data_IF_940738437522
#
_entry.id   IF_940738437522
#
_cell.length_a   1.000
_cell.length_b   1.000
_cell.length_c   1.000
_cell.angle_alpha   90.00
_cell.angle_beta   90.00
_cell.angle_gamma   90.00
#
_symmetry.space_group_name_H-M   'P 1'
#
loop_
_entity.id
_entity.type
_entity.pdbx_description
1 polymer ?
#
# COMPACT_ATOMS: atom_id res chain seq x y z
N UNK A 1 -21.04 -34.57 -2.45
CA UNK A 1 -21.20 -32.53 -3.10
C UNK A 1 -19.89 -32.67 -3.78
N UNK A 2 -19.76 -32.63 -4.77
CA UNK A 2 -18.19 -31.75 -5.32
C UNK A 2 -18.39 -30.21 -5.54
N UNK A 3 -16.86 -29.98 -4.47
CA UNK A 3 -16.48 -28.64 -4.86
C UNK A 3 -15.43 -28.63 -6.25
N UNK A 4 -16.97 -27.41 -7.03
CA UNK A 4 -16.96 -27.14 -8.50
C UNK A 4 -16.00 -25.61 -8.43
N UNK A 5 -14.89 -25.28 -6.97
CA UNK A 5 -14.16 -23.86 -6.91
C UNK A 5 -12.86 -24.64 -6.95
N UNK A 6 -12.29 -25.44 -7.28
CA UNK A 6 -10.90 -25.71 -6.84
C UNK A 6 -10.49 -25.43 -8.46
N UNK A 7 -11.10 -25.68 -9.76
CA UNK A 7 -10.79 -25.96 -11.27
C UNK A 7 -10.69 -24.39 -11.79
N UNK A 8 -10.50 -23.14 -10.89
CA UNK A 8 -10.45 -22.04 -11.86
C UNK A 8 -9.05 -22.19 -12.12
N UNK A 9 -8.13 -22.20 -13.14
CA UNK A 9 -6.51 -21.60 -13.72
C UNK A 9 -6.37 -20.59 -12.75
N UNK A 10 -5.36 -20.90 -12.11
CA UNK A 10 -4.48 -19.38 -11.81
C UNK A 10 -4.22 -18.75 -12.69
N UNK A 11 -4.14 -17.67 -13.65
CA UNK A 11 -4.17 -17.01 -14.58
C UNK A 11 -2.72 -16.57 -13.80
N UNK A 12 -1.35 -17.55 -14.43
CA UNK A 12 -0.44 -17.12 -14.33
C UNK A 12 -0.16 -15.46 -15.85
N UNK A 13 -0.56 -14.61 -14.43
CA UNK A 13 -0.39 -13.36 -14.97
C UNK A 13 1.04 -13.07 -15.62
N UNK A 14 1.06 -12.66 -16.99
CA UNK A 14 2.75 -12.34 -17.94
C UNK A 14 3.83 -11.46 -16.46
N UNK A 15 4.81 -12.14 -15.85
CA UNK A 15 5.57 -11.25 -15.08
C UNK A 15 6.17 -9.67 -15.93
N UNK A 16 5.33 -9.38 -14.68
CA UNK A 16 5.02 -7.65 -14.95
C UNK A 16 6.49 -6.87 -15.25
N UNK A 17 6.72 -7.01 -16.69
CA UNK A 17 8.33 -5.88 -17.02
C UNK A 17 8.01 -4.78 -16.14
N UNK A 18 8.39 -4.45 -15.04
CA UNK A 18 8.57 -3.26 -14.02
C UNK A 18 9.01 -1.92 -14.81
N UNK A 19 7.84 -1.14 -14.43
CA UNK A 19 7.71 0.21 -14.84
C UNK A 19 9.46 1.01 -15.06
N UNK A 20 10.48 1.02 -15.91
CA UNK A 20 11.36 1.79 -15.99
C UNK A 20 10.92 3.16 -16.57
N UNK A 21 11.76 4.27 -15.35
CA UNK A 21 11.38 5.75 -15.89
C UNK A 21 12.12 6.05 -17.92
N UNK A 22 13.22 5.84 -18.04
CA UNK A 22 14.10 5.41 -18.88
C UNK A 22 13.18 4.87 -20.28
N UNK A 23 12.37 3.83 -20.30
CA UNK A 23 11.57 3.85 -21.24
C UNK A 23 10.56 4.18 -21.61
N UNK A 24 9.83 4.64 -20.39
CA UNK A 24 8.69 5.94 -20.68
C UNK A 24 8.95 7.35 -21.01
N UNK A 25 10.56 7.65 -20.50
CA UNK A 25 10.54 8.92 -21.70
C UNK A 25 10.95 8.80 -22.93
N UNK A 26 11.46 7.32 -22.84
CA UNK A 26 11.65 6.88 -24.33
C UNK A 26 10.51 7.06 -25.28
N UNK A 27 9.69 6.23 -24.35
CA UNK A 27 8.08 6.38 -25.42
C UNK A 27 7.81 7.62 -25.93
N UNK A 28 7.59 8.65 -24.75
CA UNK A 28 7.14 9.96 -24.96
C UNK A 28 7.72 10.37 -25.99
N UNK A 29 9.39 10.15 -26.21
CA UNK A 29 10.17 10.60 -27.44
C UNK A 29 9.46 10.39 -28.59
N UNK A 30 9.50 9.08 -28.51
CA UNK A 30 9.31 8.55 -29.90
C UNK A 30 7.64 9.04 -30.14
N UNK A 31 6.68 8.98 -29.57
CA UNK A 31 5.22 9.64 -29.47
C UNK A 31 5.39 10.81 -30.46
N UNK A 32 5.89 11.91 -29.77
CA UNK A 32 6.53 13.12 -29.77
C UNK A 32 6.42 13.25 -31.33
N UNK A 33 7.37 12.72 -31.86
CA UNK A 33 8.58 12.28 -32.88
C UNK A 33 7.94 12.04 -34.02
N UNK A 34 7.11 10.99 -34.06
CA UNK A 34 6.10 10.11 -34.54
C UNK A 34 4.98 10.54 -35.50
N UNK A 35 4.24 11.56 -34.71
CA UNK A 35 2.41 12.10 -34.95
C UNK A 35 2.93 13.61 -35.12
N UNK A 36 2.07 14.00 -35.74
CA UNK A 36 1.53 15.55 -35.98
C UNK A 36 0.62 16.03 -35.19
N UNK A 37 -0.13 14.94 -34.48
CA UNK A 37 -0.74 15.72 -33.18
C UNK A 37 -0.69 14.33 -32.52
N UNK A 38 0.60 14.74 -31.64
CA UNK A 38 0.69 14.10 -30.35
C UNK A 38 0.05 14.14 -29.05
N UNK A 39 -0.85 14.88 -29.11
CA UNK A 39 -1.43 15.07 -27.33
C UNK A 39 -2.66 13.91 -27.01
N UNK A 40 -3.28 13.36 -28.13
CA UNK A 40 -4.45 12.41 -28.20
C UNK A 40 -3.57 11.08 -27.79
N UNK A 41 -2.57 10.54 -28.45
CA UNK A 41 -2.19 9.73 -28.24
C UNK A 41 -1.14 9.31 -27.02
N UNK A 42 -0.19 10.69 -26.53
CA UNK A 42 0.20 10.67 -25.45
C UNK A 42 -0.59 10.71 -24.21
N UNK A 43 -2.20 11.18 -24.10
CA UNK A 43 -2.81 11.48 -23.10
C UNK A 43 -3.22 9.98 -22.79
N UNK A 44 -3.42 9.11 -24.13
CA UNK A 44 -4.35 7.19 -23.77
C UNK A 44 -2.45 6.95 -23.33
N UNK A 45 -1.46 6.97 -23.83
CA UNK A 45 -0.50 6.08 -23.31
C UNK A 45 -0.14 6.57 -21.74
N UNK A 46 -0.20 8.03 -21.06
CA UNK A 46 0.07 8.51 -19.77
C UNK A 46 -1.26 7.73 -19.19
N UNK A 47 -2.18 7.58 -19.47
CA UNK A 47 -3.43 7.23 -18.99
C UNK A 47 -3.41 5.47 -19.01
N UNK A 48 -2.84 4.59 -19.52
CA UNK A 48 -2.15 3.19 -19.41
C UNK A 48 -1.00 3.14 -18.37
N UNK A 49 -0.39 4.22 -18.59
CA UNK A 49 0.90 4.17 -17.51
C UNK A 49 0.38 4.54 -15.99
N UNK A 50 -0.48 5.68 -16.26
CA UNK A 50 -0.92 5.64 -14.83
C UNK A 50 -1.38 4.59 -14.09
N UNK A 51 -2.31 3.94 -14.77
CA UNK A 51 -3.51 2.68 -14.31
C UNK A 51 -2.07 1.34 -13.88
N UNK A 52 -1.17 1.35 -14.37
CA UNK A 52 -0.66 0.42 -13.97
C UNK A 52 0.70 0.66 -12.92
N UNK A 53 0.98 1.71 -12.46
CA UNK A 53 1.55 2.46 -11.38
C UNK A 53 0.72 2.20 -10.53
N UNK A 54 -0.56 2.21 -10.64
CA UNK A 54 -2.14 2.52 -9.54
C UNK A 54 -2.30 0.52 -9.20
N UNK A 55 -1.93 0.03 -9.96
CA UNK A 55 -1.92 -1.43 -10.34
C UNK A 55 -0.98 -2.08 -8.97
N UNK A 56 0.33 -1.80 -9.39
CA UNK A 56 1.49 -1.67 -8.95
C UNK A 56 2.00 -1.74 -7.29
N UNK A 57 1.12 -0.38 -7.31
CA UNK A 57 1.25 0.56 -5.46
C UNK A 57 0.09 -0.58 -4.92
N UNK A 58 -1.05 -1.24 -5.06
CA UNK A 58 -1.72 -2.49 -4.84
C UNK A 58 -1.27 -3.47 -4.81
N UNK A 59 -0.35 -4.10 -5.56
CA UNK A 59 0.17 -5.09 -5.70
C UNK A 59 0.92 -4.80 -4.04
N UNK A 60 2.05 -3.85 -4.10
CA UNK A 60 2.89 -3.62 -2.91
C UNK A 60 1.85 -3.55 -1.79
N UNK A 61 1.06 -2.94 -1.56
CA UNK A 61 -0.09 -2.98 0.19
C UNK A 61 -0.69 -4.06 -0.20
N UNK A 62 -0.77 -5.34 -1.28
CA UNK A 62 -1.31 -6.60 -0.41
C UNK A 62 -0.34 -7.16 -0.46
N UNK A 63 1.35 -7.04 -0.49
CA UNK A 63 2.24 -7.63 -0.07
C UNK A 63 2.98 -7.63 1.13
N UNK A 64 2.14 -6.79 2.04
CA UNK A 64 2.20 -6.39 3.35
C UNK A 64 1.59 -7.43 3.78
N UNK A 65 2.17 -8.07 5.18
CA UNK A 65 1.10 -8.74 5.58
C UNK A 65 0.57 -8.14 7.31
N UNK A 66 -0.55 -8.27 7.06
CA UNK A 66 -1.33 -7.08 7.64
C UNK A 66 -1.56 -7.84 8.89
N UNK A 67 -1.25 -9.49 9.35
CA UNK A 67 -1.32 -10.07 10.49
C UNK A 67 0.09 -9.67 11.36
N UNK A 68 1.30 -9.84 10.66
CA UNK A 68 2.67 -9.47 11.15
C UNK A 68 2.17 -8.00 11.65
N UNK A 69 1.88 -7.38 10.77
CA UNK A 69 2.19 -5.62 10.72
C UNK A 69 0.96 -6.02 12.52
N UNK A 70 -0.26 -6.18 12.79
CA UNK A 70 -1.20 -6.06 13.55
C UNK A 70 -0.66 -6.77 15.03
N UNK A 71 0.15 -8.02 14.35
CA UNK A 71 0.51 -8.51 15.60
C UNK A 71 1.98 -8.07 16.58
N UNK A 72 2.79 -6.86 15.88
CA UNK A 72 3.78 -5.55 16.23
C UNK A 72 2.87 -4.73 16.86
N UNK A 73 1.71 -4.00 16.26
CA UNK A 73 1.12 -3.43 16.96
C UNK A 73 0.89 -3.61 17.69
N UNK A 74 0.06 -4.77 18.56
CA UNK A 74 -0.27 -5.00 19.66
C UNK A 74 0.73 -4.68 20.67
N UNK A 75 2.16 -5.37 20.01
CA UNK A 75 2.92 -5.41 21.60
C UNK A 75 3.59 -4.28 21.56
N UNK A 76 3.25 -3.10 21.18
CA UNK A 76 3.70 -1.91 21.49
C UNK A 76 3.50 -1.38 23.20
N UNK A 77 4.45 -0.99 23.78
CA UNK A 77 3.64 -0.57 25.03
C UNK A 77 2.60 0.46 25.53
N UNK A 78 2.37 0.76 24.51
CA UNK A 78 1.07 1.81 25.04
C UNK A 78 -0.25 0.75 24.05
N UNK A 79 0.07 -0.40 23.43
CA UNK A 79 -1.38 -0.71 23.70
C UNK A 79 -1.29 -1.49 24.48
N UNK A 80 -0.27 -2.38 25.02
CA UNK A 80 -0.10 -3.37 26.46
C UNK A 80 -0.91 -2.39 27.75
N UNK A 81 -0.06 -1.41 27.99
CA UNK A 81 -0.57 -0.36 29.21
C UNK A 81 -0.98 0.59 28.43
N UNK A 82 -2.34 1.00 28.27
CA UNK A 82 -2.74 2.04 27.70
C UNK A 82 -3.23 3.24 28.51
N UNK A 83 -2.51 4.73 28.12
CA UNK A 83 -2.38 6.13 29.21
C UNK A 83 -3.93 6.48 28.57
N UNK A 84 -4.26 7.37 29.51
CA UNK A 84 -5.01 8.70 28.77
C UNK A 84 -4.87 9.70 27.87
N UNK A 85 -3.23 9.30 27.77
CA UNK A 85 -2.54 9.87 26.60
C UNK A 85 -3.17 9.47 24.87
N UNK A 86 -3.00 9.90 23.84
CA UNK A 86 -3.03 9.69 22.51
C UNK A 86 -1.79 8.76 22.08
N UNK A 87 -1.65 7.73 21.23
CA UNK A 87 -0.24 7.95 20.58
C UNK A 87 -0.53 8.58 19.35
N UNK A 88 0.50 8.96 18.80
CA UNK A 88 0.59 9.49 16.80
C UNK A 88 1.42 8.43 16.15
N UNK A 89 0.73 8.18 15.32
CA UNK A 89 1.16 7.47 14.17
C UNK A 89 2.91 7.45 14.06
N UNK A 90 3.01 8.77 13.75
CA UNK A 90 4.99 8.40 13.98
C UNK A 90 5.41 7.44 15.37
N UNK A 91 4.94 7.85 15.67
CA UNK A 91 5.42 6.67 17.13
C UNK A 91 5.76 5.09 16.53
N UNK A 92 4.18 4.59 16.43
CA UNK A 92 3.80 3.58 16.00
C UNK A 92 4.60 3.12 14.60
N UNK A 93 4.64 4.17 14.02
CA UNK A 93 5.84 4.21 12.03
C UNK A 93 7.61 3.78 12.85
N UNK A 94 7.93 4.54 13.78
CA UNK A 94 9.36 4.17 14.48
C UNK A 94 9.24 3.18 15.27
N UNK A 95 8.23 2.51 15.90
CA UNK A 95 8.58 1.38 16.20
C UNK A 95 8.65 0.21 15.19
N UNK A 96 7.84 0.19 14.11
CA UNK A 96 7.49 -0.99 13.42
C UNK A 96 8.65 -1.03 12.78
N UNK A 97 9.04 -0.18 12.08
CA UNK A 97 10.73 -0.23 11.47
C UNK A 97 11.75 -0.39 12.51
N UNK A 98 11.77 -0.21 14.03
CA UNK A 98 12.88 -0.68 15.09
C UNK A 98 12.71 -2.36 15.35
N UNK A 99 11.43 -2.61 14.94
CA UNK A 99 10.63 -3.95 14.87
C UNK A 99 11.59 -5.24 13.09
N UNK A 100 11.95 -4.24 12.11
CA UNK A 100 12.10 -5.04 11.19
C UNK A 100 11.15 -4.99 10.50
N UNK A 101 10.10 -4.25 10.30
CA UNK A 101 8.73 -4.18 9.20
C UNK A 101 9.14 -3.10 8.04
N UNK A 102 9.55 -3.64 7.40
CA UNK A 102 9.74 -3.23 6.12
C UNK A 102 8.66 -2.21 5.79
N UNK A 103 7.58 -1.56 5.73
CA UNK A 103 6.70 -0.45 5.63
C UNK A 103 6.97 0.76 4.81
N UNK A 104 6.64 1.26 3.69
CA UNK A 104 6.88 2.36 3.39
C UNK A 104 6.22 3.60 3.55
N UNK A 105 6.79 4.66 3.56
CA UNK A 105 5.87 6.06 3.89
C UNK A 105 4.56 5.96 3.44
N UNK A 106 4.20 5.40 1.92
CA UNK A 106 2.41 5.49 1.44
C UNK A 106 1.75 3.94 2.22
N UNK A 107 2.00 3.14 2.38
CA UNK A 107 1.60 2.37 3.20
C UNK A 107 1.00 2.37 4.20
N UNK A 108 1.82 3.27 4.87
CA UNK A 108 1.42 3.59 6.77
C UNK A 108 -0.14 4.78 6.40
N UNK A 109 0.02 5.15 5.80
CA UNK A 109 -1.33 6.39 5.51
C UNK A 109 -2.36 5.64 4.91
N UNK A 110 -2.33 5.15 4.11
CA UNK A 110 -3.36 3.68 3.97
C UNK A 110 -3.48 2.45 4.94
N UNK A 111 -2.58 1.97 5.04
CA UNK A 111 -2.84 0.69 5.81
C UNK A 111 -2.31 0.62 7.24
N UNK A 112 -1.22 1.28 7.62
CA UNK A 112 -1.42 1.61 9.14
C UNK A 112 -2.40 1.83 10.09
N UNK A 113 -3.06 3.04 9.41
CA UNK A 113 -4.24 3.56 10.28
C UNK A 113 -5.23 2.38 9.91
N UNK A 114 -5.45 1.86 8.84
CA UNK A 114 -6.75 0.94 9.03
C UNK A 114 -6.02 0.00 10.08
N UNK A 115 -5.17 -0.99 10.14
CA UNK A 115 -4.34 -1.56 10.73
C UNK A 115 -4.53 -1.40 12.13
N UNK A 116 -4.64 -0.34 12.45
CA UNK A 116 -4.42 0.45 14.26
C UNK A 116 -5.77 0.50 14.58
N UNK A 117 -6.74 0.78 13.71
CA UNK A 117 -7.74 0.43 13.90
C UNK A 117 -9.01 -0.51 14.03
N UNK A 118 -7.87 -1.61 13.55
CA UNK A 118 -8.64 -3.10 14.05
C UNK A 118 -8.36 -3.34 15.01
N UNK A 119 -7.33 -3.17 15.57
CA UNK A 119 -7.37 -3.33 17.10
C UNK A 119 -8.36 -2.99 18.06
N UNK A 120 -8.70 -4.10 18.68
CA UNK A 120 -9.67 -4.27 19.70
C UNK A 120 -9.33 -2.72 21.13
N UNK A 121 -10.63 -2.09 21.14
CA UNK A 121 -10.88 -1.38 22.19
C UNK A 121 -9.70 -0.19 21.33
N UNK A 122 -9.50 0.36 20.14
CA UNK A 122 -8.72 1.45 19.76
C UNK A 122 -9.60 1.91 18.79
N UNK A 123 -9.68 3.66 19.34
CA UNK A 123 -10.70 4.45 18.51
C UNK A 123 -9.51 5.85 17.83
N UNK A 124 -9.58 6.41 16.73
CA UNK A 124 -9.11 7.38 16.22
C UNK A 124 -9.66 8.42 16.57
N UNK A 125 -9.11 9.65 17.26
CA UNK A 125 -9.40 10.65 17.76
C UNK A 125 -8.95 11.91 17.31
N UNK A 126 -8.29 11.95 16.23
CA UNK A 126 -8.07 13.10 15.40
C UNK A 126 -6.77 12.24 14.12
N UNK A 127 -6.22 13.07 12.71
CA UNK A 127 -5.29 12.73 12.30
C UNK A 127 -3.84 12.28 12.80
N UNK A 128 -3.57 10.85 12.39
CA UNK A 128 -2.65 10.24 13.01
C UNK A 128 -2.74 10.01 14.66
N UNK A 129 -3.72 10.33 15.16
CA UNK A 129 -3.67 10.15 16.59
C UNK A 129 -4.82 8.88 17.39
N UNK A 130 -4.56 8.27 17.65
CA UNK A 130 -4.96 6.65 18.74
C UNK A 130 -5.21 6.79 20.09
N UNK A 131 -6.05 6.20 20.87
CA UNK A 131 -6.40 5.92 21.59
C UNK A 131 -6.71 4.81 22.05
N UNK A 132 -6.54 4.03 22.90
CA UNK A 132 -6.65 3.06 23.54
C UNK A 132 -7.79 2.59 24.77
N UNK A 133 -9.47 2.57 24.60
CA UNK A 133 -9.97 2.53 25.89
C UNK A 133 -9.24 1.65 26.71
N UNK A 134 -9.44 1.42 28.15
CA UNK A 134 -8.83 0.99 29.04
C UNK A 134 -9.63 0.28 29.43
#
# INVERSE_FOLDING_TARGET
>A
MLNALSDLPAEEYPASKKLEMNDILKDIKELLEKHDNPALELQKYLSEVETKIDFENQRELDSVDKEIVKSVIEKHPYFKNPSSYHIRLITIMKFLKKKGVDITIRDFDLLVDEIIMSVDGVEKIGYGKYRRRK
#
